data_IF_124467420875
#
_entry.id   IF_124467420875
#
_cell.length_a   1.000
_cell.length_b   1.000
_cell.length_c   1.000
_cell.angle_alpha   90.00
_cell.angle_beta   90.00
_cell.angle_gamma   90.00
#
_symmetry.space_group_name_H-M   'P 1'
#
loop_
_entity.id
_entity.type
_entity.pdbx_description
1 polymer ?
#
# COMPACT_ATOMS: atom_id res chain seq x y z
N UNK A 1 -20.92 -3.60 20.20
CA UNK A 1 -20.20 -3.28 19.23
C UNK A 1 -20.37 -2.03 18.44
N UNK A 2 -19.78 -1.35 17.74
CA UNK A 2 -19.84 0.48 17.67
C UNK A 2 -20.54 0.74 16.56
N UNK A 3 -21.29 1.68 16.69
CA UNK A 3 -22.24 2.20 15.58
C UNK A 3 -21.85 2.29 14.49
N UNK A 4 -22.82 1.90 13.48
CA UNK A 4 -22.52 2.00 11.92
C UNK A 4 -21.90 3.28 11.42
N UNK A 5 -21.03 3.31 11.04
CA UNK A 5 -20.26 4.50 10.93
C UNK A 5 -19.19 4.72 11.24
N UNK A 6 -19.26 4.73 12.75
CA UNK A 6 -18.50 4.87 13.57
C UNK A 6 -16.72 4.93 13.32
N UNK A 7 -16.20 2.92 12.25
CA UNK A 7 -14.69 3.50 12.03
C UNK A 7 -14.38 4.02 10.87
N UNK A 8 -15.50 4.44 10.22
CA UNK A 8 -15.31 5.66 8.92
C UNK A 8 -15.28 6.96 9.34
N UNK A 9 -15.78 6.94 10.28
CA UNK A 9 -15.63 8.30 10.84
C UNK A 9 -14.22 8.56 11.67
N UNK A 10 -14.22 7.67 11.91
CA UNK A 10 -12.37 7.27 13.24
C UNK A 10 -11.65 7.72 11.78
N UNK A 11 -11.67 6.75 10.64
CA UNK A 11 -10.64 6.96 9.61
C UNK A 11 -10.69 8.19 8.92
N UNK A 12 -11.88 9.06 8.73
CA UNK A 12 -11.49 10.56 7.68
C UNK A 12 -11.00 11.25 8.99
N UNK A 13 -11.09 11.41 10.38
CA UNK A 13 -10.37 12.38 11.27
C UNK A 13 -8.91 11.71 11.40
N UNK A 14 -8.77 10.19 11.17
CA UNK A 14 -7.38 9.47 12.06
C UNK A 14 -6.64 10.29 10.60
N UNK A 15 -6.47 10.05 9.75
CA UNK A 15 -5.25 9.66 8.57
C UNK A 15 -5.22 11.72 8.27
N UNK A 16 -5.79 12.28 7.66
CA UNK A 16 -5.81 13.76 7.39
C UNK A 16 -5.00 14.33 8.81
N UNK A 17 -5.56 14.33 10.01
CA UNK A 17 -5.31 14.62 11.25
C UNK A 17 -3.65 14.00 11.62
N UNK A 18 -3.14 12.86 11.80
CA UNK A 18 -2.12 12.31 11.79
C UNK A 18 -0.78 13.15 10.19
N UNK A 19 -1.57 13.12 9.09
CA UNK A 19 -0.46 14.25 8.27
C UNK A 19 -0.43 15.00 9.24
N UNK A 20 -1.32 15.90 9.15
CA UNK A 20 -1.18 17.54 9.69
C UNK A 20 -0.24 17.49 11.13
N UNK A 21 -0.55 16.53 12.25
CA UNK A 21 0.45 16.44 13.20
C UNK A 21 1.96 15.97 12.80
N UNK A 22 2.00 15.39 12.24
CA UNK A 22 3.30 15.08 11.62
C UNK A 22 4.19 15.40 10.72
N UNK A 23 3.07 16.44 9.82
CA UNK A 23 3.98 17.69 9.05
C UNK A 23 4.19 18.81 9.94
N UNK A 24 2.86 19.46 10.98
CA UNK A 24 3.60 20.03 11.85
C UNK A 24 5.00 20.01 12.87
N UNK A 25 4.94 18.94 13.47
CA UNK A 25 6.26 18.35 14.40
C UNK A 25 7.50 18.20 13.33
N UNK A 26 7.45 17.91 12.37
CA UNK A 26 8.80 17.79 11.27
C UNK A 26 9.07 19.60 10.73
N UNK A 27 8.10 20.52 11.37
CA UNK A 27 8.25 21.56 10.78
C UNK A 27 8.62 22.38 11.99
N UNK A 28 8.18 21.82 13.39
CA UNK A 28 8.44 22.93 14.71
C UNK A 28 9.18 22.16 15.63
N UNK A 29 9.76 21.17 15.24
CA UNK A 29 10.43 20.31 16.62
C UNK A 29 11.67 21.04 16.69
N UNK A 30 12.18 21.25 17.60
CA UNK A 30 13.76 21.89 17.98
C UNK A 30 14.72 20.61 16.94
N UNK A 31 15.53 20.57 16.32
CA UNK A 31 16.33 19.95 15.82
C UNK A 31 15.55 19.36 13.86
N UNK A 32 14.47 19.25 14.05
CA UNK A 32 13.88 18.65 12.70
C UNK A 32 13.04 19.56 11.77
N UNK A 33 13.24 21.38 11.84
CA UNK A 33 13.07 22.16 11.23
C UNK A 33 12.91 22.31 9.79
N UNK A 34 12.08 21.07 9.74
CA UNK A 34 12.36 20.57 7.89
C UNK A 34 11.34 21.71 6.54
N UNK A 35 12.37 21.88 5.63
CA UNK A 35 11.34 22.26 4.34
C UNK A 35 9.90 22.05 4.15
N UNK A 36 9.02 22.89 4.49
CA UNK A 36 7.70 22.41 4.07
C UNK A 36 7.49 21.66 2.97
N UNK A 37 8.35 21.19 1.22
CA UNK A 37 8.56 20.01 0.34
C UNK A 37 8.55 18.96 1.36
N UNK A 38 9.62 18.56 2.29
CA UNK A 38 10.06 17.73 2.62
C UNK A 38 9.75 17.09 3.95
N UNK A 39 9.06 18.14 4.72
CA UNK A 39 7.84 17.98 5.99
C UNK A 39 6.67 16.90 5.22
N UNK A 40 6.13 17.45 4.24
CA UNK A 40 4.59 17.50 3.26
C UNK A 40 5.32 15.50 2.63
N UNK A 41 6.43 15.22 2.00
CA UNK A 41 6.83 14.22 1.29
C UNK A 41 6.80 13.16 2.52
N UNK A 42 7.86 13.24 3.72
CA UNK A 42 7.65 12.34 4.68
C UNK A 42 6.70 11.95 5.99
N UNK A 43 5.81 13.19 6.22
CA UNK A 43 4.58 12.84 6.45
C UNK A 43 3.93 12.29 6.05
N UNK A 44 3.93 12.30 4.64
CA UNK A 44 2.77 11.39 3.39
C UNK A 44 3.40 9.83 3.78
N UNK A 45 4.61 9.72 3.68
CA UNK A 45 5.05 8.37 3.72
C UNK A 45 5.05 7.58 5.34
N UNK A 46 4.81 8.58 5.85
CA UNK A 46 4.40 8.50 7.76
C UNK A 46 3.21 7.52 7.66
N UNK A 47 2.44 8.42 7.24
CA UNK A 47 0.67 8.33 7.27
C UNK A 47 0.20 7.00 6.46
N UNK A 48 0.83 6.71 5.26
CA UNK A 48 1.52 5.44 4.59
C UNK A 48 1.58 4.50 5.58
N UNK A 49 2.76 4.52 5.96
CA UNK A 49 3.31 3.21 7.00
C UNK A 49 2.50 3.42 8.24
N UNK A 50 1.53 3.97 8.64
CA UNK A 50 1.36 3.36 9.88
C UNK A 50 0.05 2.67 9.03
N UNK A 51 -0.83 3.71 8.49
CA UNK A 51 -1.82 2.63 7.72
C UNK A 51 -1.47 1.16 7.11
N UNK A 52 -0.27 1.07 6.55
CA UNK A 52 0.07 -0.52 6.41
C UNK A 52 0.54 -1.24 7.37
N UNK A 53 1.17 -0.69 8.51
CA UNK A 53 1.02 -1.78 9.72
C UNK A 53 0.04 -1.74 10.51
N UNK A 54 -1.08 -1.03 10.55
CA UNK A 54 -2.62 -1.10 11.03
C UNK A 54 -3.16 -2.47 10.13
N UNK A 55 -3.55 -2.23 9.19
CA UNK A 55 -3.64 -3.00 7.72
C UNK A 55 -2.97 -4.28 7.63
N UNK A 56 -2.01 -4.35 7.97
CA UNK A 56 -1.27 -5.86 7.95
C UNK A 56 -1.17 -6.68 9.58
N UNK A 57 -1.74 -6.18 10.34
CA UNK A 57 -1.95 -6.30 12.00
C UNK A 57 -3.13 -6.88 11.86
N UNK A 58 -3.79 -6.01 11.15
CA UNK A 58 -5.50 -6.37 11.59
C UNK A 58 -5.92 -7.52 10.59
N UNK A 59 -5.29 -7.66 9.12
CA UNK A 59 -4.64 -8.86 8.56
C UNK A 59 -4.38 -9.99 9.16
N UNK A 60 -3.51 -10.34 9.86
CA UNK A 60 -2.68 -11.37 10.68
C UNK A 60 -3.44 -11.70 11.79
N UNK A 61 -4.61 -11.00 12.46
CA UNK A 61 -4.76 -10.79 13.94
C UNK A 61 -6.66 -11.97 12.98
N UNK A 62 -6.85 -11.19 11.93
CA UNK A 62 -8.58 -12.10 11.19
C UNK A 62 -7.71 -13.34 10.53
N UNK A 63 -6.69 -13.45 9.76
CA UNK A 63 -6.08 -14.69 9.57
C UNK A 63 -5.82 -15.90 10.48
N UNK A 64 -5.17 -15.84 11.33
CA UNK A 64 -4.86 -16.28 12.04
C UNK A 64 -6.34 -17.04 13.54
N UNK A 65 -7.25 -16.52 13.16
CA UNK A 65 -8.51 -16.32 14.52
C UNK A 65 -9.41 -17.38 13.48
N UNK A 66 -9.53 -17.47 11.99
CA UNK A 66 -10.29 -17.77 11.04
C UNK A 66 -9.88 -18.83 10.82
N UNK A 67 -10.38 -20.42 11.79
CA UNK A 67 -9.77 -21.95 11.25
C UNK A 67 -10.54 -22.41 9.95
N UNK A 68 -12.12 -21.63 9.89
CA UNK A 68 -12.75 -22.67 8.90
C UNK A 68 -13.16 -20.96 7.64
N UNK A 69 -11.98 -21.09 6.78
CA UNK A 69 -11.53 -20.04 5.89
C UNK A 69 -12.67 -19.55 5.03
N UNK A 70 -13.89 -20.36 5.14
CA UNK A 70 -14.82 -19.74 4.59
C UNK A 70 -16.18 -19.32 5.46
N UNK A 71 -16.53 -20.03 6.81
CA UNK A 71 -17.84 -18.96 7.29
C UNK A 71 -17.57 -18.88 8.54
N UNK A 72 -15.96 -18.96 8.85
CA UNK A 72 -15.44 -17.79 10.55
C UNK A 72 -15.53 -16.44 10.03
N UNK A 73 -15.95 -16.02 10.97
CA UNK A 73 -15.83 -14.73 10.88
C UNK A 73 -15.52 -13.83 12.32
N UNK A 74 -14.83 -12.88 11.68
CA UNK A 74 -13.74 -12.02 12.60
C UNK A 74 -14.51 -10.16 12.35
N UNK A 75 -14.70 -9.57 14.01
CA UNK A 75 -15.05 -8.21 13.90
C UNK A 75 -14.35 -7.50 13.24
N UNK A 76 -12.90 -7.79 12.98
CA UNK A 76 -11.59 -6.50 12.86
C UNK A 76 -11.95 -6.74 11.15
N UNK A 77 -12.23 -7.55 10.34
CA UNK A 77 -13.19 -8.08 8.84
C UNK A 77 -14.33 -6.99 8.80
N UNK A 78 -15.14 -6.44 9.18
CA UNK A 78 -16.16 -5.75 9.44
C UNK A 78 -15.80 -4.31 9.83
N UNK A 79 -15.19 -4.08 10.54
CA UNK A 79 -14.51 -2.66 11.37
C UNK A 79 -13.34 -1.80 10.28
N UNK A 80 -12.29 -2.91 10.33
CA UNK A 80 -11.11 -2.63 9.66
C UNK A 80 -11.01 -2.06 8.03
N UNK A 81 -11.78 -2.33 7.13
CA UNK A 81 -12.09 -1.51 5.56
C UNK A 81 -13.04 -0.37 5.72
N UNK A 82 -13.78 -0.01 6.60
CA UNK A 82 -14.25 1.21 7.00
C UNK A 82 -13.52 1.91 7.63
N UNK A 83 -12.84 1.88 8.24
CA UNK A 83 -11.68 2.60 9.03
C UNK A 83 -10.94 2.69 7.98
N UNK A 84 -10.23 2.22 6.71
CA UNK A 84 -9.18 2.08 5.84
C UNK A 84 -9.51 3.03 4.39
N UNK A 85 -10.74 2.84 4.16
CA UNK A 85 -11.51 3.25 3.00
C UNK A 85 -11.02 5.00 3.28
N UNK A 86 -11.28 6.06 3.96
CA UNK A 86 -10.72 7.21 3.62
C UNK A 86 -9.08 7.10 3.90
N UNK A 87 -8.54 6.50 3.86
CA UNK A 87 -6.98 6.55 3.52
C UNK A 87 -6.44 6.57 2.27
N UNK A 88 -7.35 5.23 1.65
CA UNK A 88 -6.96 5.15 0.15
C UNK A 88 -7.61 6.97 -0.72
N UNK A 89 -8.35 7.45 -0.16
CA UNK A 89 -8.67 8.65 -0.81
C UNK A 89 -8.34 10.10 -0.14
N UNK A 90 -7.79 9.93 0.80
CA UNK A 90 -6.55 10.76 1.49
C UNK A 90 -5.30 10.61 0.59
N UNK A 91 -4.92 9.10 0.58
CA UNK A 91 -3.46 9.01 -0.32
C UNK A 91 -3.60 9.75 -1.43
N UNK A 92 -4.63 9.41 -2.25
CA UNK A 92 -4.30 10.26 -3.78
C UNK A 92 -4.13 11.55 -3.66
N UNK A 93 -4.94 12.26 -2.35
CA UNK A 93 -4.62 13.99 -2.33
C UNK A 93 -2.81 14.55 -1.69
N UNK A 94 -2.95 13.46 -0.95
CA UNK A 94 -1.14 13.16 -0.49
C UNK A 94 -0.40 13.14 -1.41
N UNK A 95 -0.67 11.80 -2.12
CA UNK A 95 0.44 11.70 -3.21
C UNK A 95 0.62 13.05 -4.61
N UNK A 96 -0.35 13.37 -4.80
CA UNK A 96 -0.55 14.96 -5.45
C UNK A 96 0.31 15.89 -5.13
N UNK A 97 -0.10 16.38 -3.47
CA UNK A 97 0.59 16.98 -3.39
C UNK A 97 2.10 17.09 -3.46
N UNK A 98 2.93 15.72 -2.76
CA UNK A 98 3.81 15.20 -2.95
C UNK A 98 4.93 15.48 -4.27
N UNK A 99 3.82 15.03 -5.81
CA UNK A 99 4.15 15.39 -6.76
C UNK A 99 4.11 17.05 -7.31
N UNK A 100 3.59 17.66 -6.78
CA UNK A 100 3.21 19.39 -6.73
C UNK A 100 5.03 19.75 -6.16
N UNK A 101 5.12 19.38 -5.02
CA UNK A 101 6.10 19.57 -4.27
C UNK A 101 7.47 19.01 -4.94
N UNK A 102 7.48 18.07 -5.77
CA UNK A 102 9.00 17.33 -6.24
C UNK A 102 9.17 17.99 -7.40
N UNK A 103 8.07 18.40 -8.39
CA UNK A 103 8.07 18.93 -9.63
C UNK A 103 8.88 20.58 -9.11
N UNK A 104 8.63 21.40 -8.21
CA UNK A 104 8.97 22.64 -7.60
C UNK A 104 10.80 22.26 -7.35
N UNK A 105 11.39 21.33 -6.60
CA UNK A 105 12.47 20.39 -6.16
C UNK A 105 13.50 20.52 -7.52
N UNK A 106 12.40 20.06 -8.44
CA UNK A 106 13.29 19.63 -9.93
C UNK A 106 13.78 20.59 -10.81
N UNK A 107 12.71 21.13 -10.75
CA UNK A 107 12.76 22.62 -11.44
C UNK A 107 13.32 23.61 -10.56
N UNK A 108 14.26 24.43 -11.02
CA UNK A 108 15.48 25.28 -10.79
C UNK A 108 15.13 25.86 -11.99
N UNK A 109 13.29 26.32 -11.88
CA UNK A 109 13.23 26.70 -13.56
C UNK A 109 12.73 28.11 -13.01
N UNK A 110 12.96 29.00 -13.53
CA UNK A 110 12.56 30.71 -13.55
C UNK A 110 11.38 30.83 -14.15
N UNK A 111 10.21 30.12 -14.17
CA UNK A 111 8.94 30.46 -14.70
C UNK A 111 7.56 30.28 -13.52
N UNK A 112 6.62 30.56 -13.97
CA UNK A 112 5.83 30.78 -13.28
C UNK A 112 5.10 29.31 -12.96
N UNK A 113 4.72 29.12 -11.51
CA UNK A 113 4.02 27.75 -11.43
C UNK A 113 2.71 27.35 -12.33
N UNK A 114 2.86 26.31 -12.32
CA UNK A 114 1.29 25.39 -13.87
C UNK A 114 0.39 25.48 -12.67
N UNK A 115 -0.59 25.77 -13.48
CA UNK A 115 -1.86 26.04 -13.36
C UNK A 115 -2.56 24.54 -12.45
N UNK A 116 -3.28 25.09 -11.68
CA UNK A 116 -3.95 23.36 -10.82
C UNK A 116 -3.85 22.12 -11.90
N UNK A 117 -4.69 22.72 -13.36
CA UNK A 117 -5.54 21.99 -14.05
C UNK A 117 -4.15 20.90 -14.53
N UNK A 118 -3.14 21.69 -15.20
CA UNK A 118 -1.84 21.46 -15.64
C UNK A 118 -0.88 20.31 -14.70
N UNK A 119 -1.30 20.73 -13.28
CA UNK A 119 -0.34 19.67 -12.46
C UNK A 119 -1.13 18.97 -12.65
N UNK A 120 -2.58 18.74 -11.89
CA UNK A 120 -3.47 17.59 -11.66
C UNK A 120 -3.25 16.30 -12.77
N UNK A 121 -3.39 17.09 -14.46
CA UNK A 121 -2.97 16.24 -15.78
C UNK A 121 -1.63 15.45 -15.56
N UNK A 122 -0.97 16.03 -14.93
CA UNK A 122 0.89 15.87 -15.38
C UNK A 122 0.34 14.81 -14.09
N UNK A 123 0.25 14.63 -12.86
CA UNK A 123 -0.08 14.01 -12.51
C UNK A 123 -0.52 12.76 -12.50
N UNK A 124 -1.55 13.15 -12.99
CA UNK A 124 -2.76 11.69 -13.28
C UNK A 124 -1.83 10.39 -14.25
N UNK A 125 -1.18 11.39 -15.46
CA UNK A 125 -0.52 10.68 -16.68
C UNK A 125 0.64 10.25 -15.90
N UNK A 126 1.03 10.90 -14.73
CA UNK A 126 2.57 9.82 -14.16
C UNK A 126 2.41 9.02 -13.48
N UNK A 127 1.65 9.22 -12.56
CA UNK A 127 1.33 8.76 -11.21
C UNK A 127 0.01 7.44 -11.41
N UNK A 128 -0.38 7.59 -12.80
CA UNK A 128 -1.71 6.65 -13.58
C UNK A 128 -2.10 5.48 -12.79
N UNK A 129 -1.11 4.16 -12.92
CA UNK A 129 -1.08 2.86 -12.22
C UNK A 129 -1.68 3.16 -10.48
N UNK A 130 -0.62 4.15 -9.95
CA UNK A 130 -1.45 4.26 -8.48
C UNK A 130 -2.75 5.02 -8.26
N UNK A 131 -2.95 5.96 -8.97
CA UNK A 131 -4.28 6.30 -8.64
C UNK A 131 -5.39 5.21 -9.39
N UNK A 132 -5.22 4.92 -9.62
CA UNK A 132 -6.05 3.75 -10.32
C UNK A 132 -6.26 2.44 -9.58
N UNK A 133 -4.82 2.13 -8.66
CA UNK A 133 -5.18 1.20 -7.93
C UNK A 133 -6.01 1.58 -6.84
N UNK A 134 -5.83 2.69 -6.25
CA UNK A 134 -6.50 3.13 -5.06
C UNK A 134 -7.43 3.69 -5.47
N UNK A 135 -8.10 4.04 -6.17
CA UNK A 135 -9.69 3.84 -7.11
C UNK A 135 -10.57 2.41 -6.95
N UNK A 136 -9.13 1.55 -7.02
CA UNK A 136 -9.73 0.26 -7.55
C UNK A 136 -9.85 -0.42 -6.14
N UNK A 137 -9.53 -0.07 -5.30
CA UNK A 137 -9.74 -0.11 -3.60
C UNK A 137 -10.84 0.41 -2.78
N UNK A 138 -11.01 1.83 -3.44
CA UNK A 138 -11.93 2.33 -2.98
C UNK A 138 -13.82 1.69 -3.75
N UNK A 139 -13.41 1.70 -5.24
CA UNK A 139 -15.06 1.74 -5.36
C UNK A 139 -14.84 0.25 -5.67
N UNK A 140 -13.93 -1.23 -5.55
CA UNK A 140 -14.14 -2.17 -6.10
C UNK A 140 -14.14 -3.55 -4.95
N UNK A 141 -12.75 -2.88 -4.03
CA UNK A 141 -12.50 -3.96 -3.29
C UNK A 141 -12.80 -3.36 -1.69
N UNK A 142 -13.69 -2.37 -1.94
CA UNK A 142 -14.01 -1.73 -0.48
C UNK A 142 -15.56 -2.89 -0.48
N UNK A 143 -16.68 -2.07 -1.17
CA UNK A 143 -17.81 -2.78 -1.48
C UNK A 143 -17.59 -4.17 -1.47
N UNK A 144 -16.68 -5.37 -2.36
CA UNK A 144 -16.48 -6.45 -2.33
C UNK A 144 -16.46 -7.08 -0.76
N UNK A 145 -15.82 -6.40 0.06
CA UNK A 145 -15.26 -6.22 1.43
C UNK A 145 -16.65 -6.60 2.48
N UNK A 146 -17.16 -5.42 2.01
CA UNK A 146 -18.45 -5.19 3.47
C UNK A 146 -19.84 -5.24 2.65
N UNK A 147 -19.99 -5.44 1.73
CA UNK A 147 -21.32 -5.33 1.02
C UNK A 147 -21.62 -6.86 0.61
N UNK A 148 -20.93 -7.07 -0.57
CA UNK A 148 -21.00 -8.12 -1.42
C UNK A 148 -20.41 -9.65 -0.78
N UNK A 149 -19.52 -9.53 0.57
CA UNK A 149 -18.88 -10.73 0.46
C UNK A 149 -19.98 -11.59 2.11
N UNK A 150 -20.86 -11.07 2.01
CA UNK A 150 -22.17 -11.58 2.75
C UNK A 150 -21.81 -12.28 3.91
N UNK A 151 -20.44 -12.13 5.17
CA UNK A 151 -20.03 -12.50 6.25
C UNK A 151 -19.44 -13.59 5.56
N UNK A 152 -18.99 -14.13 4.33
CA UNK A 152 -18.42 -15.12 4.14
C UNK A 152 -16.31 -14.81 3.90
N UNK A 153 -15.20 -15.42 4.34
CA UNK A 153 -14.03 -15.27 3.38
C UNK A 153 -13.45 -14.31 4.56
N UNK A 154 -13.77 -14.18 5.71
CA UNK A 154 -12.52 -13.03 6.82
C UNK A 154 -11.23 -13.73 6.58
N UNK A 155 -11.12 -15.18 6.80
CA UNK A 155 -10.06 -15.26 6.49
C UNK A 155 -8.90 -15.12 5.18
N UNK A 156 -9.68 -14.84 3.85
CA UNK A 156 -9.21 -14.84 2.10
C UNK A 156 -8.75 -12.89 2.73
N UNK A 157 -9.55 -12.08 3.39
CA UNK A 157 -9.75 -10.82 3.59
C UNK A 157 -8.30 -10.62 4.16
N UNK A 158 -8.05 -11.32 5.42
CA UNK A 158 -7.15 -11.15 6.58
C UNK A 158 -5.96 -11.36 5.42
N UNK A 159 -5.97 -12.18 5.02
CA UNK A 159 -4.59 -12.45 4.42
C UNK A 159 -4.56 -11.67 3.06
N UNK A 160 -5.23 -10.86 2.02
CA UNK A 160 -5.21 -9.74 1.55
C UNK A 160 -4.93 -8.29 2.15
N UNK A 161 -5.03 -8.23 3.09
CA UNK A 161 -4.60 -7.05 4.38
C UNK A 161 -3.31 -6.81 4.49
N UNK A 162 -2.70 -8.67 4.60
CA UNK A 162 -0.98 -8.73 4.98
C UNK A 162 -0.13 -8.16 3.76
N UNK A 163 -1.24 -7.61 2.77
CA UNK A 163 -0.37 -7.17 1.50
C UNK A 163 0.21 -5.65 1.63
N UNK A 164 0.09 -5.27 2.68
CA UNK A 164 0.40 -3.95 2.85
C UNK A 164 1.88 -3.56 3.38
N UNK A 165 2.00 -5.03 3.96
CA UNK A 165 3.36 -5.01 5.33
C UNK A 165 4.44 -4.98 4.33
N UNK A 166 4.52 -4.72 2.87
CA UNK A 166 5.60 -4.44 2.50
C UNK A 166 5.70 -2.57 1.96
N UNK A 167 4.44 -1.77 2.43
CA UNK A 167 4.86 -0.51 2.03
C UNK A 167 5.61 0.30 2.95
N UNK A 168 6.07 -0.14 4.75
CA UNK A 168 6.43 0.68 5.19
C UNK A 168 7.93 0.74 4.39
N UNK A 169 8.56 -0.43 3.95
CA UNK A 169 9.70 -0.69 3.33
C UNK A 169 9.95 0.32 2.00
N UNK A 170 9.12 0.34 1.15
CA UNK A 170 8.73 0.88 0.26
C UNK A 170 8.67 2.99 0.46
N UNK A 171 8.06 2.86 1.57
CA UNK A 171 8.05 4.19 2.08
C UNK A 171 9.64 4.42 2.28
N UNK A 172 10.26 3.95 3.35
CA UNK A 172 11.81 3.88 3.88
C UNK A 172 12.26 4.23 2.86
N UNK A 173 12.32 3.42 2.17
CA UNK A 173 12.94 3.51 1.02
C UNK A 173 12.86 4.63 -0.22
N UNK A 174 11.87 5.45 -0.39
CA UNK A 174 11.76 6.68 -0.93
C UNK A 174 12.56 7.91 0.16
N UNK A 175 12.08 7.35 1.51
CA UNK A 175 12.61 8.51 2.48
C UNK A 175 14.42 8.61 2.38
N UNK A 176 14.70 7.17 2.31
CA UNK A 176 16.20 7.27 2.43
C UNK A 176 16.99 8.07 1.16
N UNK A 177 16.25 7.35 0.03
CA UNK A 177 16.25 8.60 -1.59
C UNK A 177 16.46 9.73 -1.16
N UNK A 178 15.43 10.47 -1.00
CA UNK A 178 15.51 11.83 -0.84
C UNK A 178 16.57 12.62 0.31
N UNK A 179 16.77 11.71 1.15
CA UNK A 179 17.98 12.22 1.73
C UNK A 179 19.13 11.74 1.28
N UNK A 180 19.57 11.42 0.18
CA UNK A 180 20.39 10.85 -0.87
C UNK A 180 21.31 9.60 0.40
N UNK A 181 20.61 9.24 0.59
CA UNK A 181 21.45 7.67 1.96
C UNK A 181 21.18 6.41 1.05
N UNK A 182 21.10 6.72 -0.28
CA UNK A 182 21.34 5.37 -1.13
C UNK A 182 22.43 4.27 -0.79
N UNK A 183 23.57 4.87 -0.59
CA UNK A 183 24.75 4.13 -0.39
C UNK A 183 24.85 3.53 1.16
N UNK A 184 23.76 3.47 2.17
CA UNK A 184 24.26 3.20 3.30
C UNK A 184 23.80 1.62 3.54
N UNK A 185 24.13 1.08 4.45
CA UNK A 185 23.77 -0.34 4.49
C UNK A 185 22.37 -0.44 5.27
N UNK A 186 21.72 0.70 5.80
CA UNK A 186 20.19 0.98 6.06
C UNK A 186 19.19 0.80 4.84
N UNK A 187 19.99 1.65 3.07
CA UNK A 187 18.90 1.15 2.13
C UNK A 187 19.10 0.21 1.46
N UNK A 188 20.01 -0.33 1.92
CA UNK A 188 20.64 -2.11 1.17
C UNK A 188 19.77 -3.05 2.10
N UNK A 189 19.69 -2.91 2.95
CA UNK A 189 18.64 -3.97 4.57
C UNK A 189 17.65 -3.85 3.98
N UNK A 190 16.95 -2.43 3.83
CA UNK A 190 15.60 -1.91 3.43
C UNK A 190 15.19 -2.31 1.98
N UNK A 191 16.30 -2.44 1.21
CA UNK A 191 15.78 -2.97 0.17
C UNK A 191 15.36 -4.53 -0.17
N UNK A 192 16.60 -5.58 0.71
CA UNK A 192 16.09 -6.64 0.85
C UNK A 192 14.67 -6.87 1.46
N UNK A 193 14.59 -6.60 2.72
CA UNK A 193 12.87 -6.08 3.70
C UNK A 193 11.69 -6.32 2.41
N UNK A 194 12.59 -4.98 1.65
CA UNK A 194 10.87 -4.78 0.37
C UNK A 194 10.94 -6.07 0.01
N UNK A 195 12.38 -6.37 -1.04
CA UNK A 195 11.81 -7.74 -1.99
C UNK A 195 11.38 -8.73 -1.32
N UNK A 196 11.91 -9.16 -0.04
CA UNK A 196 11.04 -10.47 0.50
C UNK A 196 9.65 -10.18 1.33
N UNK A 197 9.28 -9.21 1.50
CA UNK A 197 8.35 -8.60 1.94
C UNK A 197 7.32 -8.27 1.05
N UNK A 198 7.66 -7.79 -0.24
CA UNK A 198 6.62 -7.44 -1.70
C UNK A 198 6.94 -9.40 -2.01
N UNK A 199 7.48 -9.93 -2.39
CA UNK A 199 7.59 -11.55 -2.72
C UNK A 199 6.26 -12.41 -1.76
N UNK A 200 6.51 -12.31 -0.50
CA UNK A 200 5.88 -13.42 0.49
C UNK A 200 4.90 -12.56 0.32
N UNK A 201 3.90 -11.32 0.86
CA UNK A 201 2.79 -10.56 0.91
C UNK A 201 2.03 -10.31 0.19
N UNK A 202 2.82 -10.10 -1.04
CA UNK A 202 1.42 -9.57 -2.27
C UNK A 202 2.03 -10.88 -3.48
N UNK A 203 3.07 -11.35 -3.75
CA UNK A 203 3.46 -12.20 -5.20
C UNK A 203 2.94 -13.48 -4.57
N UNK A 204 3.27 -14.30 -3.51
CA UNK A 204 3.10 -15.10 -3.24
C UNK A 204 2.12 -15.56 -2.60
N UNK A 205 1.40 -14.49 -2.03
CA UNK A 205 -0.05 -14.73 -1.49
C UNK A 205 -0.97 -14.89 -2.62
N UNK A 206 -0.84 -14.85 -3.57
CA UNK A 206 -2.27 -15.39 -4.62
C UNK A 206 -2.02 -16.90 -4.57
N UNK A 207 -1.05 -17.83 -5.00
CA UNK A 207 -0.70 -18.79 -4.48
C UNK A 207 -1.11 -19.66 -3.26
N UNK A 208 -0.44 -19.19 -1.98
CA UNK A 208 -1.05 -19.33 -0.90
C UNK A 208 -2.38 -19.72 -0.52
N UNK A 209 -3.54 -18.18 -1.26
CA UNK A 209 -5.04 -18.17 -1.34
C UNK A 209 -5.75 -19.28 -1.75
N UNK A 210 -5.20 -19.84 -3.18
CA UNK A 210 -5.80 -21.03 -3.94
C UNK A 210 -5.47 -22.24 -2.95
N UNK A 211 -3.90 -22.42 -2.64
CA UNK A 211 -3.53 -23.62 -1.55
C UNK A 211 -4.50 -23.70 -0.29
N UNK A 212 -4.68 -22.20 0.49
CA UNK A 212 -5.59 -22.69 1.38
C UNK A 212 -7.22 -23.36 1.08
N UNK A 213 -7.86 -22.59 0.04
CA UNK A 213 -9.12 -23.47 -0.38
C UNK A 213 -8.65 -24.79 -0.74
N UNK A 214 -7.85 -24.82 -1.58
CA UNK A 214 -7.50 -26.13 -1.86
C UNK A 214 -7.79 -27.32 -0.67
N UNK A 215 -6.86 -27.02 0.05
CA UNK A 215 -6.55 -27.40 1.53
C UNK A 215 -8.29 -27.33 2.53
N UNK A 216 -9.12 -26.87 2.11
CA UNK A 216 -10.51 -26.88 3.01
C UNK A 216 -11.32 -27.38 1.87
N UNK A 217 -11.39 -27.41 1.06
CA UNK A 217 -11.97 -28.32 -0.02
C UNK A 217 -11.65 -29.75 -0.92
N UNK A 218 -10.38 -30.54 0.24
CA UNK A 218 -9.62 -31.80 -0.25
C UNK A 218 -8.88 -31.73 -1.44
N UNK A 219 -8.54 -30.67 -2.33
CA UNK A 219 -8.12 -30.11 -3.75
C UNK A 219 -6.64 -30.06 -3.80
N UNK A 220 -6.11 -30.74 -4.57
CA UNK A 220 -4.69 -30.17 -5.23
C UNK A 220 -4.85 -29.18 -5.63
N UNK A 221 -3.62 -27.96 -5.33
CA UNK A 221 -3.66 -26.85 -5.46
C UNK A 221 -4.06 -26.48 -7.63
N UNK A 222 -3.08 -27.61 -8.00
CA UNK A 222 -3.21 -27.01 -9.29
C UNK A 222 -4.78 -27.38 -10.26
N UNK A 223 -5.22 -27.94 -9.29
CA UNK A 223 -6.86 -27.87 -10.00
C UNK A 223 -7.96 -27.12 -9.22
N UNK A 224 -7.60 -26.39 -8.24
CA UNK A 224 -8.42 -24.92 -7.00
C UNK A 224 -9.02 -24.29 -8.36
N UNK A 225 -8.09 -23.64 -9.41
CA UNK A 225 -8.52 -22.68 -10.69
C UNK A 225 -9.54 -23.27 -11.37
N UNK A 226 -9.90 -24.90 -11.71
CA UNK A 226 -10.75 -25.08 -12.61
C UNK A 226 -12.17 -25.88 -11.69
N UNK A 227 -11.99 -25.74 -9.93
CA UNK A 227 -12.97 -25.87 -9.68
C UNK A 227 -13.48 -24.40 -8.63
N UNK A 228 -12.97 -23.09 -8.98
CA UNK A 228 -14.12 -22.06 -8.85
C UNK A 228 -14.45 -21.44 -9.73
N UNK A 229 -15.30 -20.28 -9.79
CA UNK A 229 -16.29 -19.54 -10.74
C UNK A 229 -15.19 -18.89 -11.32
N UNK A 230 -15.16 -18.95 -12.51
CA UNK A 230 -13.94 -17.84 -13.41
C UNK A 230 -13.98 -16.69 -12.90
N UNK A 231 -15.13 -16.03 -12.82
CA UNK A 231 -14.84 -14.38 -11.75
C UNK A 231 -14.03 -14.26 -10.44
N UNK A 232 -13.67 -15.17 -10.17
CA UNK A 232 -12.66 -15.44 -8.72
C UNK A 232 -11.40 -15.55 -8.86
N UNK A 233 -11.41 -16.27 -10.11
CA UNK A 233 -9.68 -16.27 -11.58
C UNK A 233 -9.36 -14.80 -11.23
N UNK A 234 -10.45 -14.33 -12.45
CA UNK A 234 -10.30 -13.46 -13.24
C UNK A 234 -10.27 -11.97 -11.79
N UNK A 235 -10.65 -11.95 -11.08
CA UNK A 235 -10.68 -10.94 -9.85
C UNK A 235 -9.08 -11.14 -8.94
N UNK A 236 -9.06 -12.64 -8.98
CA UNK A 236 -7.47 -12.88 -8.51
C UNK A 236 -6.16 -12.22 -9.58
N UNK A 237 -6.47 -12.55 -10.64
CA UNK A 237 -5.54 -12.28 -11.91
C UNK A 237 -5.82 -10.63 -11.73
N UNK A 238 -6.35 -9.74 -11.39
CA UNK A 238 -6.59 -8.35 -11.73
C UNK A 238 -5.85 -7.79 -10.49
N UNK A 239 -6.13 -8.50 -9.20
CA UNK A 239 -5.56 -7.94 -8.14
C UNK A 239 -4.29 -8.42 -8.06
N UNK A 240 -3.28 -9.36 -8.56
CA UNK A 240 -2.32 -9.81 -8.98
C UNK A 240 -1.32 -8.93 -9.92
N UNK A 241 -1.89 -9.07 -10.77
CA UNK A 241 -1.16 -8.12 -12.68
C UNK A 241 -0.35 -6.62 -11.94
N UNK A 242 -1.14 -5.71 -11.03
CA UNK A 242 -0.05 -4.68 -10.71
C UNK A 242 0.93 -5.38 -9.46
N UNK A 243 0.70 -6.11 -9.06
CA UNK A 243 1.78 -6.72 -8.07
C UNK A 243 3.42 -6.87 -8.69
N UNK A 244 2.62 -7.93 -10.03
CA UNK A 244 3.55 -8.58 -11.12
C UNK A 244 4.74 -7.50 -11.82
N UNK A 245 3.84 -6.60 -12.27
CA UNK A 245 4.43 -5.07 -12.72
C UNK A 245 5.75 -4.64 -11.80
N UNK A 246 4.23 -4.14 -10.85
CA UNK A 246 5.57 -3.24 -9.44
C UNK A 246 6.85 -4.21 -9.14
N UNK A 247 6.95 -5.56 -8.91
CA UNK A 247 8.04 -6.48 -8.32
C UNK A 247 9.05 -6.50 -8.97
N UNK A 248 8.86 -6.81 -10.63
CA UNK A 248 9.25 -6.96 -11.80
C UNK A 248 10.67 -5.09 -11.62
N UNK A 249 9.85 -3.70 -11.81
CA UNK A 249 10.40 -2.71 -11.04
C UNK A 249 11.51 -2.47 -9.84
N UNK A 250 11.07 -3.08 -9.07
CA UNK A 250 11.73 -3.60 -7.26
C UNK A 250 12.72 -4.56 -7.98
N UNK A 251 12.80 -5.37 -8.35
CA UNK A 251 13.86 -6.49 -8.79
C UNK A 251 14.43 -5.65 -9.83
N UNK A 252 14.17 -4.61 -10.38
CA UNK A 252 15.34 -3.93 -11.29
C UNK A 252 15.91 -2.89 -10.49
N UNK A 253 15.33 -2.32 -9.46
CA UNK A 253 15.90 -1.59 -9.14
C UNK A 253 17.08 -2.01 -7.93
N UNK A 254 16.10 -3.17 -7.38
CA UNK A 254 17.50 -3.90 -6.74
C UNK A 254 18.77 -4.16 -7.39
N UNK A 255 18.54 -4.24 -8.36
CA UNK A 255 19.93 -5.05 -9.51
C UNK A 255 20.81 -3.88 -9.46
N UNK A 256 20.04 -2.44 -9.58
CA UNK A 256 21.05 -1.51 -10.40
C UNK A 256 21.75 -1.29 -8.86
N UNK A 257 21.02 -1.45 -7.30
CA UNK A 257 21.38 -0.97 -6.59
C UNK A 257 22.48 -1.90 -5.64
N UNK A 258 22.28 -3.45 -5.66
CA UNK A 258 23.67 -3.89 -5.93
C UNK A 258 24.37 -4.77 -6.55
N UNK A 259 24.73 -3.97 -7.67
CA UNK A 259 25.62 -4.31 -9.20
C UNK A 259 26.63 -3.75 -7.86
N UNK A 260 27.88 -4.30 -8.52
CA UNK A 260 28.92 -3.65 -8.26
C UNK A 260 29.36 -2.40 -9.38
N UNK A 261 30.00 -0.99 -8.84
CA UNK A 261 30.42 -0.13 -9.37
C UNK A 261 31.71 -0.61 -10.82
N UNK A 262 31.60 -0.02 -12.03
CA UNK A 262 32.36 -0.73 -12.81
C UNK A 262 33.73 -0.49 -12.00
N UNK A 263 34.96 -1.32 -12.29
CA UNK A 263 36.20 -1.54 -12.23
C UNK A 263 36.50 -0.65 -13.52
N UNK A 264 37.12 0.82 -12.99
CA UNK A 264 38.33 1.32 -14.39
C UNK A 264 39.13 0.92 -14.38
N UNK A 265 39.76 1.24 -15.49
CA UNK A 265 40.63 0.65 -15.76
C UNK A 265 41.87 1.05 -15.80
#
# INVERSE_FOLDING_TARGET
>A
MAPPGAPLAGGLLFFPGLFLLAKSGLRRLPGLRWPEPDAVIVAARLVSSVQAVMASTAGYIISSSCHHVIDDQHWLAGAYPQFAVPYFVYDVYAMFLCHRHRARVKGHEAGPPPSLRAAAASYLRKDLLMVLHHAAMVLVCFPVATLWRQGKGDFFLGCLLMAELSTPFVCLGKVLILYKRQHTALHKLNGVAMLVTFLGCRVLLFPYLYWAYGRHRGLPLLRVPGALPPAYNAAAAALLAPQLYWFGLICRGAWRLFRPPPRHP
#
